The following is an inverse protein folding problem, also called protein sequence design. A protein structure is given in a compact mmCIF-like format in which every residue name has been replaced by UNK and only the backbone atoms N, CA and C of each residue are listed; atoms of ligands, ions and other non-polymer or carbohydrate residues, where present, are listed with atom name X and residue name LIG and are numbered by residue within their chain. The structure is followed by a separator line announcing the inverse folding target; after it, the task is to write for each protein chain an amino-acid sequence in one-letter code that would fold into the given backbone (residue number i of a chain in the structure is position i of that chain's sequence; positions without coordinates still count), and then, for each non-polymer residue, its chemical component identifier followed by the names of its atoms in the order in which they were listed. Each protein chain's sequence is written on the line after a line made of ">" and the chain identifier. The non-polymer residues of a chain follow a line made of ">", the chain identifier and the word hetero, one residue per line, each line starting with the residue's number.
data_IF_218490125840
#
_entry.id   IF_218490125840
#
_cell.length_a   1.000
_cell.length_b   1.000
_cell.length_c   1.000
_cell.angle_alpha   90.00
_cell.angle_beta   90.00
_cell.angle_gamma   90.00
#
_symmetry.space_group_name_H-M   'P 1'
#
loop_
_entity.id
_entity.type
_entity.pdbx_description
1 polymer ?
#
# COMPACT_ATOMS: atom_id res chain seq x y z
N UNK A 1 5.46 18.97 -14.04
CA UNK A 1 4.30 19.01 -13.99
C UNK A 1 3.99 17.93 -13.11
N UNK A 2 3.95 18.66 -11.25
CA UNK A 2 3.87 17.66 -10.42
C UNK A 2 2.73 16.04 -10.66
N UNK A 3 2.95 14.94 -9.81
CA UNK A 3 2.27 14.06 -10.25
C UNK A 3 1.93 13.32 -8.55
N UNK A 4 0.72 12.85 -8.56
CA UNK A 4 1.00 11.87 -7.60
C UNK A 4 0.95 9.96 -7.97
N UNK A 5 2.22 9.52 -6.90
CA UNK A 5 2.29 8.29 -7.22
C UNK A 5 1.35 7.58 -6.34
N UNK A 6 1.03 6.73 -6.09
CA UNK A 6 0.90 4.98 -5.29
C UNK A 6 0.75 3.95 -5.33
N UNK A 7 1.83 3.67 -4.65
CA UNK A 7 1.83 2.55 -4.50
C UNK A 7 0.95 1.43 -4.07
N UNK A 8 0.44 -0.12 -4.59
CA UNK A 8 -0.26 -0.91 -4.06
C UNK A 8 0.42 -2.26 -4.25
N UNK A 9 0.23 -2.32 -2.80
CA UNK A 9 0.67 -4.20 -2.34
C UNK A 9 -0.09 -4.88 -1.44
N UNK A 10 -0.95 -6.08 -2.87
CA UNK A 10 -2.12 -6.61 -2.40
C UNK A 10 -1.59 -8.28 -2.22
N UNK A 11 -1.31 -9.07 -1.26
CA UNK A 11 -1.17 -10.42 -1.26
C UNK A 11 -2.18 -11.26 -1.54
N UNK A 12 -3.20 -11.00 -1.76
CA UNK A 12 -4.75 -11.60 -1.63
C UNK A 12 -5.16 -11.72 -3.16
N UNK A 13 -4.33 -10.82 -4.04
CA UNK A 13 -4.32 -10.58 -5.38
C UNK A 13 -2.99 -11.80 -5.54
N UNK A 14 -3.47 -13.05 -6.60
CA UNK A 14 -2.36 -14.29 -6.93
C UNK A 14 -1.33 -13.79 -7.49
N UNK A 15 -1.36 -12.59 -8.28
CA UNK A 15 -0.40 -11.51 -9.56
C UNK A 15 0.80 -11.03 -8.71
N UNK A 16 0.88 -11.09 -7.47
CA UNK A 16 1.82 -10.75 -6.11
C UNK A 16 2.60 -9.22 -5.97
N UNK A 17 2.51 -8.89 -7.39
CA UNK A 17 3.56 -7.89 -7.82
C UNK A 17 2.92 -6.51 -6.93
N UNK A 18 3.86 -5.37 -6.90
CA UNK A 18 3.86 -4.11 -6.27
C UNK A 18 3.32 -3.53 -7.70
N UNK A 19 2.04 -2.64 -7.48
CA UNK A 19 1.78 -1.71 -8.29
C UNK A 19 1.62 -0.62 -8.36
N UNK A 20 3.06 0.01 -9.00
CA UNK A 20 2.99 1.55 -9.04
C UNK A 20 2.22 2.28 -10.07
N UNK A 21 1.51 3.16 -9.47
CA UNK A 21 0.60 3.58 -10.83
C UNK A 21 0.96 6.00 -10.55
N UNK A 22 0.64 6.34 -11.54
CA UNK A 22 1.40 7.76 -11.94
C UNK A 22 0.06 8.14 -12.09
N UNK A 23 0.04 9.43 -11.76
CA UNK A 23 -1.15 10.14 -11.78
C UNK A 23 -0.87 11.78 -11.49
N UNK A 24 -0.86 12.63 -13.00
CA UNK A 24 -0.59 13.96 -13.50
C UNK A 24 -1.51 14.78 -12.68
N UNK A 25 -1.12 15.59 -11.81
CA UNK A 25 -2.05 16.65 -10.91
C UNK A 25 -2.47 17.48 -11.96
N UNK A 26 -3.84 17.56 -12.08
CA UNK A 26 -4.69 18.82 -12.30
C UNK A 26 -5.07 20.19 -11.88
N UNK A 27 -5.22 20.26 -10.24
CA UNK A 27 -5.68 20.89 -9.51
C UNK A 27 -5.24 20.97 -8.10
N UNK A 28 -4.80 21.57 -7.48
CA UNK A 28 -4.60 20.85 -6.07
C UNK A 28 -6.66 22.25 -5.48
N UNK A 29 -6.92 21.71 -4.51
CA UNK A 29 -7.52 22.51 -3.79
C UNK A 29 -7.25 21.74 -2.20
N UNK A 30 -8.27 23.06 -1.06
CA UNK A 30 -7.81 22.57 0.23
C UNK A 30 -7.90 21.18 1.07
N UNK A 31 -8.27 20.59 0.54
CA UNK A 31 -8.34 19.35 1.16
C UNK A 31 -8.29 17.85 0.65
N UNK A 32 -7.98 18.27 -1.09
CA UNK A 32 -8.13 17.22 -1.87
C UNK A 32 -7.12 17.45 -3.16
N UNK A 33 -6.45 16.27 -4.00
CA UNK A 33 -5.38 16.27 -4.98
C UNK A 33 -6.42 16.19 -6.04
N UNK A 34 -6.58 16.66 -7.47
CA UNK A 34 -7.14 16.27 -8.41
C UNK A 34 -6.51 15.96 -9.57
N UNK A 35 -6.25 14.75 -9.96
CA UNK A 35 -5.24 14.35 -10.86
C UNK A 35 -6.53 13.35 -12.20
N UNK A 36 -5.28 13.19 -13.02
CA UNK A 36 -5.64 12.73 -14.83
C UNK A 36 -4.38 11.62 -14.46
N UNK A 37 -5.26 10.25 -15.30
CA UNK A 37 -4.43 9.58 -16.09
C UNK A 37 -4.74 9.18 -17.31
N UNK A 38 -4.49 9.34 -18.74
CA UNK A 38 -5.06 9.84 -19.43
C UNK A 38 -6.69 10.38 -19.54
N UNK A 39 -7.97 9.48 -19.20
CA UNK A 39 -8.87 10.00 -19.27
C UNK A 39 -9.81 9.50 -18.26
N UNK A 40 -9.16 9.19 -17.26
CA UNK A 40 -9.89 8.63 -15.98
C UNK A 40 -9.14 10.19 -14.94
N UNK A 41 -10.13 10.21 -14.70
CA UNK A 41 -10.35 11.38 -13.31
C UNK A 41 -10.07 10.76 -12.27
N UNK A 42 -9.08 10.76 -11.10
CA UNK A 42 -8.89 10.53 -9.96
C UNK A 42 -8.87 11.62 -8.59
N UNK A 43 -9.02 11.21 -7.39
CA UNK A 43 -9.05 12.51 -6.25
C UNK A 43 -8.89 11.69 -5.32
N UNK A 44 -7.25 12.48 -4.67
CA UNK A 44 -6.81 12.14 -3.50
C UNK A 44 -6.98 12.88 -2.57
N UNK A 45 -7.31 12.33 -0.80
CA UNK A 45 -7.33 13.18 0.08
C UNK A 45 -6.13 13.63 0.68
N UNK A 46 -5.30 14.87 0.68
CA UNK A 46 -4.69 15.10 1.41
C UNK A 46 -4.10 15.04 2.55
N UNK A 47 -4.99 14.49 3.79
CA UNK A 47 -4.42 14.06 4.81
C UNK A 47 -3.95 12.42 4.32
N UNK A 48 -4.26 11.82 3.75
CA UNK A 48 -4.33 10.26 3.32
C UNK A 48 -2.85 10.22 2.20
N UNK A 49 -1.90 11.32 2.31
CA UNK A 49 -0.68 11.54 1.64
C UNK A 49 0.16 11.43 2.51
N UNK A 50 1.19 10.56 2.14
CA UNK A 50 2.72 9.97 2.48
C UNK A 50 2.52 9.49 3.90
N UNK A 51 1.47 8.20 4.06
CA UNK A 51 1.11 7.59 5.22
C UNK A 51 0.53 6.12 4.23
N UNK A 52 0.62 4.76 5.17
CA UNK A 52 0.43 3.95 4.76
C UNK A 52 -0.95 3.32 5.32
N UNK A 53 -1.76 3.00 4.37
CA UNK A 53 -3.22 2.96 3.99
C UNK A 53 -4.05 1.31 4.37
N UNK A 54 -4.28 0.93 4.93
CA UNK A 54 -5.07 -0.72 5.05
C UNK A 54 -6.27 -0.39 3.94
N UNK A 55 -6.42 -1.39 3.03
CA UNK A 55 -7.80 -1.52 2.26
C UNK A 55 -8.34 -2.40 2.13
N UNK A 56 -7.99 -3.49 2.97
CA UNK A 56 -8.56 -4.96 3.17
C UNK A 56 -7.31 -6.01 3.65
N UNK A 57 -7.88 -6.78 3.75
CA UNK A 57 -6.78 -8.00 4.31
C UNK A 57 -5.57 -8.37 3.42
N UNK A 58 -4.50 -7.83 4.37
CA UNK A 58 -3.09 -8.27 3.49
C UNK A 58 -2.94 -7.32 2.34
N UNK A 59 -3.91 -6.15 1.57
CA UNK A 59 -3.68 -4.91 1.18
C UNK A 59 -3.48 -3.58 1.56
N UNK A 60 -2.43 -3.40 0.96
CA UNK A 60 -2.24 -1.64 1.43
C UNK A 60 -1.47 -1.13 0.53
N UNK A 61 -1.98 0.35 0.66
CA UNK A 61 -0.93 1.73 -0.38
C UNK A 61 -0.21 2.43 0.25
N UNK A 62 0.60 3.26 -0.01
CA UNK A 62 1.17 4.46 -0.23
C UNK A 62 1.21 5.66 -0.77
N UNK A 63 1.17 6.96 -0.82
CA UNK A 63 0.83 7.73 -1.36
C UNK A 63 1.70 8.89 -1.34
N UNK A 64 2.30 9.43 -2.79
CA UNK A 64 3.29 10.73 -2.54
C UNK A 64 2.94 11.49 -3.54
N UNK A 65 3.54 12.68 -3.53
CA UNK A 65 3.70 13.92 -4.47
C UNK A 65 4.98 13.80 -5.04
N UNK A 66 5.60 14.20 -6.26
CA UNK A 66 6.84 14.09 -6.94
C UNK A 66 6.22 15.22 -7.81
N UNK A 67 7.51 15.77 -8.45
CA UNK A 67 8.01 17.06 -9.53
C UNK A 67 8.24 16.08 -10.52
N UNK A 68 8.85 14.58 -10.44
CA UNK A 68 9.13 13.92 -11.41
C UNK A 68 8.32 13.30 -12.22
N UNK A 69 8.39 13.45 -13.30
CA UNK A 69 7.57 12.89 -14.54
C UNK A 69 8.09 11.62 -15.23
N UNK A 70 9.31 11.18 -15.50
CA UNK A 70 9.55 10.04 -15.62
C UNK A 70 9.42 8.99 -14.51
N UNK A 71 8.56 7.81 -15.75
CA UNK A 71 8.00 6.77 -14.82
C UNK A 71 9.53 6.14 -14.23
N UNK A 72 10.90 5.89 -15.02
CA UNK A 72 11.80 5.01 -14.72
C UNK A 72 12.25 6.23 -13.36
N UNK A 73 12.63 7.21 -13.30
CA UNK A 73 12.94 7.95 -12.11
C UNK A 73 12.32 7.79 -10.93
N UNK A 74 10.97 7.74 -10.95
CA UNK A 74 10.34 7.36 -10.10
C UNK A 74 10.32 6.19 -9.40
N UNK A 75 10.09 5.19 -10.20
CA UNK A 75 10.56 3.44 -9.71
C UNK A 75 11.56 3.76 -8.96
N UNK A 76 12.75 3.99 -9.53
CA UNK A 76 14.25 4.17 -8.99
C UNK A 76 14.27 4.63 -7.70
N UNK A 77 13.68 6.09 -7.33
CA UNK A 77 13.39 7.27 -6.49
C UNK A 77 13.69 6.36 -4.82
N UNK A 78 14.87 7.09 -3.86
CA UNK A 78 14.84 6.46 -2.95
C UNK A 78 13.19 6.61 -2.12
N UNK A 79 12.65 7.83 -2.31
CA UNK A 79 10.92 7.86 -2.13
C UNK A 79 10.27 6.98 -2.14
N UNK A 80 10.25 6.13 -3.63
CA UNK A 80 9.71 4.99 -3.88
C UNK A 80 10.21 3.73 -2.97
N UNK A 81 11.26 3.49 -2.73
CA UNK A 81 12.29 2.64 -1.53
C UNK A 81 11.67 2.72 -0.45
N UNK A 82 11.23 3.78 -0.22
CA UNK A 82 11.06 4.03 1.06
C UNK A 82 9.73 3.81 1.56
N UNK A 83 8.40 4.01 0.63
CA UNK A 83 7.28 3.93 0.38
C UNK A 83 7.22 2.61 0.44
N UNK A 84 7.80 1.94 -0.62
CA UNK A 84 7.56 0.20 -0.44
C UNK A 84 8.04 -0.56 1.01
N UNK A 85 9.35 0.15 1.50
CA UNK A 85 9.31 -0.45 2.65
C UNK A 85 8.51 -0.06 4.00
N UNK A 86 8.04 0.80 4.30
CA UNK A 86 7.12 1.26 5.37
C UNK A 86 6.21 0.34 4.95
N UNK A 87 5.52 0.06 3.56
CA UNK A 87 4.19 -1.11 3.33
C UNK A 87 4.51 -2.50 3.75
N UNK A 88 6.01 -2.96 3.77
CA UNK A 88 6.17 -4.40 3.85
C UNK A 88 6.60 -4.32 4.96
N UNK A 89 7.07 -3.17 6.09
CA UNK A 89 6.83 -3.37 7.88
C UNK A 89 5.31 -3.79 8.50
N UNK A 90 4.47 -3.00 8.21
CA UNK A 90 2.82 -2.96 8.09
C UNK A 90 2.48 -4.39 7.59
N UNK A 91 2.71 -4.67 6.54
CA UNK A 91 2.35 -6.21 5.99
C UNK A 91 3.17 -7.56 6.95
N UNK A 92 4.14 -7.02 7.07
CA UNK A 92 5.09 -8.21 8.36
C UNK A 92 4.45 -8.16 9.25
N UNK A 93 4.46 -6.78 9.96
CA UNK A 93 4.10 -6.67 11.86
C UNK A 93 2.30 -7.72 10.95
N UNK A 94 1.63 -7.26 10.61
CA UNK A 94 -0.27 -7.88 10.21
C UNK A 94 0.42 -9.23 10.62
N UNK A 95 1.45 -9.85 9.36
CA UNK A 95 1.52 -11.32 9.18
C UNK A 95 1.71 -12.19 10.47
N UNK A 96 2.94 -11.85 11.24
CA UNK A 96 3.11 -12.27 12.39
C UNK A 96 2.05 -12.17 13.62
N UNK A 97 1.07 -11.70 13.55
CA UNK A 97 -0.14 -11.25 14.10
C UNK A 97 -0.73 -12.24 13.75
N UNK A 98 -1.02 -12.35 12.88
CA UNK A 98 -1.71 -13.55 11.81
C UNK A 98 -1.35 -15.49 12.53
N UNK A 99 -0.21 -15.04 11.82
CA UNK A 99 0.88 -16.60 12.34
C UNK A 99 0.27 -17.15 13.97
N UNK A 100 0.89 -16.12 14.93
CA UNK A 100 0.80 -16.04 16.50
C UNK A 100 -0.49 -16.62 16.79
N UNK A 101 -1.30 -16.27 16.10
CA UNK A 101 -3.07 -16.58 16.43
C UNK A 101 -3.40 -18.13 15.93
N UNK A 102 -3.04 -18.48 14.75
CA UNK A 102 -3.00 -19.92 14.12
C UNK A 102 -2.31 -20.83 14.74
N UNK A 103 -1.24 -20.45 15.05
CA UNK A 103 -0.39 -21.23 16.29
C UNK A 103 -1.11 -21.50 17.50
N UNK A 104 -1.84 -20.05 17.90
CA UNK A 104 -2.65 -20.15 19.48
C UNK A 104 -3.82 -21.42 19.50
N UNK A 105 -4.12 -21.30 17.95
CA UNK A 105 -5.65 -22.26 17.47
C UNK A 105 -4.97 -23.54 17.41
N UNK A 106 -3.61 -24.28 16.65
CA UNK A 106 -3.49 -25.02 16.80
C UNK A 106 -3.40 -25.81 18.10
N UNK A 107 -2.23 -25.37 18.77
CA UNK A 107 -2.08 -25.60 20.52
C UNK A 107 -3.39 -26.00 20.74
N UNK A 108 -4.59 -25.36 21.09
CA UNK A 108 -5.24 -25.36 21.62
C UNK A 108 -6.63 -26.60 21.45
N UNK A 109 -6.30 -27.02 19.81
CA UNK A 109 -6.82 -27.94 19.46
C UNK A 109 -5.82 -29.33 19.66
N UNK A 110 -5.00 -29.60 19.79
CA UNK A 110 -4.05 -30.47 19.97
C UNK A 110 -4.38 -30.75 21.44
N UNK A 111 -4.22 -29.87 22.13
CA UNK A 111 -4.69 -29.90 23.87
C UNK A 111 -5.98 -30.40 24.28
N UNK A 112 -7.09 -30.56 23.14
CA UNK A 112 -7.83 -30.83 23.10
C UNK A 112 -8.18 -32.30 22.60
N UNK A 113 -7.45 -32.48 21.67
CA UNK A 113 -7.50 -34.11 21.36
C UNK A 113 -6.95 -34.90 22.27
N UNK A 114 -5.53 -34.47 23.06
CA UNK A 114 -5.23 -35.14 23.89
C UNK A 114 -5.62 -35.53 24.73
N UNK A 115 -6.92 -34.69 25.12
CA UNK A 115 -7.86 -35.12 26.33
C UNK A 115 -9.14 -35.95 26.04
N UNK A 116 -9.25 -36.63 25.29
CA UNK A 116 -10.57 -37.18 24.22
C UNK A 116 -9.91 -38.70 24.01
#
# INVERSE_FOLDING_TARGET
>A
MSQVVEITIDLTNPNRNSMIETFGVVKTGERNIYCKAGDIGRRFFIPNMNEVKYRGFLNYSYRYQTEDTDYREIIESEKTSNAISEIVKYLEKDLNRYQRRLEASDEYYQALLDFY
#
